data_IF_570101106084
#
_entry.id   IF_570101106084
#
_cell.length_a   1.000
_cell.length_b   1.000
_cell.length_c   1.000
_cell.angle_alpha   90.00
_cell.angle_beta   90.00
_cell.angle_gamma   90.00
#
_symmetry.space_group_name_H-M   'P 1'
#
loop_
_entity.id
_entity.type
_entity.pdbx_description
1 polymer ?
#
# COMPACT_ATOMS: atom_id res chain seq x y z
N UNK A 1 12.97 -10.19 -23.87
CA UNK A 1 11.94 -8.73 -23.24
C UNK A 1 11.12 -9.52 -22.60
N UNK A 2 9.88 -9.03 -21.67
CA UNK A 2 9.08 -9.63 -21.26
C UNK A 2 7.79 -10.54 -22.47
N UNK A 3 7.36 -11.25 -22.23
CA UNK A 3 6.37 -11.55 -22.92
C UNK A 3 5.02 -11.23 -22.43
N UNK A 4 3.92 -10.39 -23.26
CA UNK A 4 2.86 -9.92 -23.01
C UNK A 4 1.93 -11.02 -23.37
N UNK A 5 1.11 -11.08 -22.42
CA UNK A 5 -0.17 -12.06 -22.06
C UNK A 5 -1.03 -11.62 -22.45
N UNK A 6 -1.37 -10.50 -21.67
CA UNK A 6 -2.81 -9.51 -21.79
C UNK A 6 -2.17 -8.10 -22.34
N UNK A 7 -3.27 -7.47 -22.38
CA UNK A 7 -2.85 -6.26 -23.00
C UNK A 7 -4.62 -5.40 -22.83
N UNK A 8 -5.34 -4.45 -22.10
CA UNK A 8 -6.60 -4.25 -22.28
C UNK A 8 -6.08 -2.58 -22.00
N UNK A 9 -7.41 -1.70 -22.21
CA UNK A 9 -7.52 -0.28 -22.39
C UNK A 9 -9.30 0.04 -22.25
N UNK A 10 -9.11 0.99 -20.92
CA UNK A 10 -10.10 1.87 -20.66
C UNK A 10 -10.02 3.10 -20.08
N UNK A 11 -11.12 3.49 -19.70
CA UNK A 11 -10.98 5.32 -18.83
C UNK A 11 -9.92 5.06 -18.00
N UNK A 12 -9.54 4.19 -17.18
CA UNK A 12 -8.29 4.56 -16.07
C UNK A 12 -7.09 3.69 -17.06
N UNK A 13 -7.08 3.81 -18.59
CA UNK A 13 -5.57 3.62 -19.02
C UNK A 13 -5.46 2.25 -19.73
N UNK A 14 -4.39 1.78 -19.52
CA UNK A 14 -3.55 0.65 -20.43
C UNK A 14 -3.40 -0.23 -19.13
N UNK A 15 -3.44 -1.41 -18.96
CA UNK A 15 -3.00 -2.83 -18.43
C UNK A 15 -2.51 -3.73 -19.25
N UNK A 16 -1.57 -3.82 -18.82
CA UNK A 16 -1.09 -5.05 -19.12
C UNK A 16 -0.81 -6.36 -18.09
N UNK A 17 -0.35 -7.84 -18.91
CA UNK A 17 -0.02 -8.97 -18.16
C UNK A 17 0.82 -9.27 -19.02
N UNK A 18 2.36 -9.49 -18.27
CA UNK A 18 3.64 -9.72 -19.05
C UNK A 18 4.62 -10.85 -18.07
N UNK A 19 5.30 -11.63 -18.84
CA UNK A 19 5.90 -12.88 -17.92
C UNK A 19 7.58 -12.53 -18.50
N UNK A 20 8.11 -12.27 -17.48
CA UNK A 20 9.55 -12.25 -17.36
C UNK A 20 10.36 -13.85 -17.24
N UNK A 21 10.73 -14.42 -18.05
CA UNK A 21 10.77 -15.85 -18.22
C UNK A 21 12.02 -16.05 -17.74
N UNK A 22 13.02 -14.96 -17.73
CA UNK A 22 14.34 -15.21 -17.54
C UNK A 22 14.31 -15.21 -15.73
N UNK A 23 13.40 -14.16 -15.11
CA UNK A 23 13.30 -14.17 -13.52
C UNK A 23 12.41 -15.14 -12.97
N UNK A 24 11.41 -15.88 -13.63
CA UNK A 24 10.56 -16.46 -13.50
C UNK A 24 9.00 -15.40 -12.59
N UNK A 25 8.96 -14.57 -12.76
CA UNK A 25 8.05 -13.57 -13.07
C UNK A 25 7.26 -13.25 -13.47
N UNK A 26 5.68 -13.41 -13.01
CA UNK A 26 4.48 -12.37 -13.84
C UNK A 26 4.00 -11.30 -13.33
N UNK A 27 3.71 -9.93 -14.31
CA UNK A 27 3.24 -8.77 -13.10
C UNK A 27 2.37 -8.36 -14.33
N UNK A 28 1.04 -7.60 -13.14
CA UNK A 28 0.57 -6.41 -13.88
C UNK A 28 0.85 -4.87 -14.42
N UNK A 29 1.05 -4.29 -14.84
CA UNK A 29 1.36 -2.96 -15.84
C UNK A 29 0.64 -2.11 -15.94
N UNK A 30 0.59 -0.89 -15.25
CA UNK A 30 -0.58 0.13 -15.65
C UNK A 30 0.24 1.21 -16.38
N UNK A 31 0.47 1.51 -17.43
CA UNK A 31 1.17 2.78 -17.70
C UNK A 31 2.31 1.87 -18.01
N UNK A 32 3.29 2.82 -16.46
CA UNK A 32 4.76 2.40 -16.35
C UNK A 32 4.69 2.30 -15.02
N UNK A 33 3.90 1.89 -14.23
CA UNK A 33 3.97 1.97 -12.83
C UNK A 33 3.46 0.06 -12.80
N UNK A 34 4.22 -0.73 -11.98
CA UNK A 34 3.45 -2.11 -11.87
C UNK A 34 3.16 -1.91 -10.74
N UNK A 35 1.59 -2.85 -10.62
CA UNK A 35 0.63 -3.12 -10.14
C UNK A 35 0.81 -4.34 -8.71
N UNK A 36 1.51 -5.17 -9.26
CA UNK A 36 2.14 -5.99 -8.40
C UNK A 36 2.82 -7.64 -9.43
N UNK A 37 3.47 -8.25 -8.73
CA UNK A 37 4.42 -9.58 -9.39
C UNK A 37 3.77 -10.40 -8.43
N UNK A 38 3.75 -11.46 -9.14
CA UNK A 38 3.68 -13.14 -8.76
C UNK A 38 4.65 -14.36 -9.02
N UNK A 39 5.44 -14.75 -8.50
CA UNK A 39 6.58 -15.81 -8.95
C UNK A 39 5.74 -16.68 -10.12
N UNK A 40 6.47 -17.45 -10.83
CA UNK A 40 6.31 -18.45 -11.36
C UNK A 40 6.59 -19.82 -11.04
N UNK A 41 7.52 -19.87 -9.74
CA UNK A 41 8.02 -20.84 -9.39
C UNK A 41 6.96 -21.64 -8.14
N UNK A 42 6.76 -22.60 -7.94
CA UNK A 42 5.33 -23.52 -7.46
C UNK A 42 5.89 -23.20 -5.97
N UNK A 43 6.88 -23.10 -5.38
CA UNK A 43 7.21 -23.51 -4.13
C UNK A 43 7.14 -21.57 -3.68
N UNK A 44 6.83 -20.81 -4.40
CA UNK A 44 7.28 -19.20 -4.11
C UNK A 44 5.84 -18.35 -4.88
N UNK A 45 4.98 -19.05 -5.46
CA UNK A 45 4.30 -18.85 -6.19
C UNK A 45 2.89 -17.58 -5.21
N UNK A 46 2.68 -18.04 -3.97
CA UNK A 46 1.84 -17.03 -3.15
C UNK A 46 2.80 -16.48 -1.89
N UNK A 47 4.31 -16.38 -2.22
CA UNK A 47 4.63 -15.34 -1.58
C UNK A 47 4.57 -14.01 -2.34
N UNK A 48 4.57 -12.66 -1.16
CA UNK A 48 3.99 -11.65 -1.72
C UNK A 48 5.64 -11.01 -2.03
N UNK A 49 5.38 -10.21 -3.68
CA UNK A 49 6.49 -9.56 -4.22
C UNK A 49 6.35 -8.49 -4.63
N UNK A 50 7.40 -7.80 -4.85
CA UNK A 50 7.18 -6.28 -5.47
C UNK A 50 7.77 -5.48 -4.10
N UNK A 51 6.72 -4.43 -3.90
CA UNK A 51 6.49 -3.41 -2.72
C UNK A 51 5.63 -4.22 -1.28
N UNK A 52 5.19 -5.54 -1.61
CA UNK A 52 4.65 -6.33 -0.55
C UNK A 52 5.54 -7.20 -0.19
N UNK A 53 6.52 -6.96 -0.37
CA UNK A 53 7.87 -8.08 -0.10
C UNK A 53 7.86 -8.01 1.51
N UNK A 54 7.98 -9.52 2.14
CA UNK A 54 7.83 -9.94 3.08
C UNK A 54 8.93 -9.35 4.29
N UNK A 55 10.41 -9.19 3.78
CA UNK A 55 11.40 -8.63 4.34
C UNK A 55 11.26 -6.85 4.10
N UNK A 56 9.87 -6.34 3.35
CA UNK A 56 9.83 -4.91 3.36
C UNK A 56 9.19 -4.13 4.37
N UNK A 57 8.49 -2.75 3.92
CA UNK A 57 7.40 -2.52 4.77
C UNK A 57 6.23 -3.15 5.28
N UNK A 58 5.90 -3.76 4.44
CA UNK A 58 4.75 -4.57 4.63
C UNK A 58 4.58 -5.72 5.66
N UNK A 59 5.85 -6.29 5.26
CA UNK A 59 6.02 -7.83 5.99
C UNK A 59 6.23 -7.03 7.70
N UNK A 60 6.91 -5.81 7.83
CA UNK A 60 7.69 -5.71 9.31
C UNK A 60 6.00 -5.15 9.63
N UNK A 61 4.93 -4.91 8.91
CA UNK A 61 3.76 -4.71 9.63
C UNK A 61 3.43 -6.16 9.90
N UNK A 62 3.15 -6.95 9.31
CA UNK A 62 2.38 -8.09 9.29
C UNK A 62 3.30 -9.17 10.19
N UNK A 63 4.39 -8.31 10.39
CA UNK A 63 5.00 -8.88 11.73
C UNK A 63 4.54 -8.98 13.07
N UNK A 64 3.59 -7.44 13.44
CA UNK A 64 3.53 -7.25 14.32
C UNK A 64 2.56 -7.98 15.67
N UNK A 65 2.35 -7.76 16.52
CA UNK A 65 1.28 -8.50 17.32
C UNK A 65 -0.31 -8.25 16.37
N UNK A 66 -0.48 -7.44 16.44
CA UNK A 66 -1.88 -6.55 16.55
C UNK A 66 -2.19 -7.50 15.01
N UNK A 67 -1.48 -7.82 14.77
CA UNK A 67 -1.91 -8.17 12.61
C UNK A 67 -1.98 -9.56 12.92
N UNK A 68 -1.59 -10.57 14.05
CA UNK A 68 -2.16 -11.89 14.43
C UNK A 68 -3.23 -12.45 14.90
N UNK A 69 -3.90 -11.16 15.50
CA UNK A 69 -5.39 -11.29 15.79
C UNK A 69 -6.28 -12.78 14.69
N UNK A 70 -7.37 -13.33 15.33
CA UNK A 70 -7.49 -14.23 14.43
C UNK A 70 -9.18 -13.39 13.90
N UNK A 71 -9.20 -12.39 14.20
CA UNK A 71 -10.31 -11.53 13.67
C UNK A 71 -9.89 -10.66 13.15
N UNK A 72 -8.83 -10.53 12.39
CA UNK A 72 -8.09 -9.02 11.72
C UNK A 72 -8.57 -8.92 10.76
N UNK A 73 -9.06 -7.59 11.03
CA UNK A 73 -9.81 -7.00 9.47
C UNK A 73 -9.20 -5.88 8.85
N UNK A 74 -8.49 -6.04 7.77
CA UNK A 74 -7.92 -4.90 6.70
C UNK A 74 -8.70 -4.32 5.79
N UNK A 75 -8.81 -3.09 5.72
CA UNK A 75 -9.52 -2.56 4.65
C UNK A 75 -8.07 -1.68 3.38
N UNK A 76 -8.33 -1.99 1.94
CA UNK A 76 -7.49 -1.84 0.82
C UNK A 76 -7.76 -1.11 0.21
N UNK A 77 -7.59 0.43 0.23
CA UNK A 77 -7.85 0.95 -1.34
C UNK A 77 -6.54 0.50 -2.51
N UNK A 78 -7.12 -0.03 -3.09
CA UNK A 78 -6.99 -0.68 -4.06
C UNK A 78 -6.33 -2.07 -4.45
N UNK A 79 -6.81 -2.35 -5.29
CA UNK A 79 -6.38 -4.52 -5.18
C UNK A 79 -4.87 -4.93 -5.97
N UNK A 80 -5.26 -3.95 -6.97
CA UNK A 80 -3.31 -4.68 -7.68
C UNK A 80 -4.12 -6.50 -8.20
N UNK A 81 -2.52 -7.23 -7.16
CA UNK A 81 -3.44 -8.26 -7.92
C UNK A 81 -3.59 -9.41 -7.08
N UNK A 82 -3.82 -8.69 -5.86
CA UNK A 82 -4.21 -9.53 -4.70
C UNK A 82 -3.51 -9.51 -3.92
N UNK A 83 -2.11 -9.00 -4.14
CA UNK A 83 -0.58 -9.71 -3.26
C UNK A 83 -0.79 -9.31 -1.78
N UNK A 84 -1.73 -8.52 -1.22
CA UNK A 84 -1.82 -9.30 0.23
C UNK A 84 -2.18 -9.76 0.89
N UNK A 85 -2.97 -10.41 0.07
CA UNK A 85 -3.87 -11.83 0.13
C UNK A 85 -2.77 -12.82 1.31
N UNK A 86 -1.51 -12.47 0.85
CA UNK A 86 -0.60 -13.49 1.15
C UNK A 86 -0.10 -13.41 2.66
N UNK A 87 -0.39 -12.44 3.58
CA UNK A 87 -0.80 -12.30 4.86
C UNK A 87 -1.81 -11.90 5.28
N UNK A 88 -3.06 -12.52 4.81
CA UNK A 88 -4.38 -13.53 5.37
C UNK A 88 -4.29 -14.57 5.81
N UNK A 89 -4.62 -14.78 7.29
CA UNK A 89 -4.65 -15.72 7.47
C UNK A 89 -6.09 -16.42 8.36
N UNK A 90 -6.31 -17.37 8.48
CA UNK A 90 -7.87 -18.05 8.26
C UNK A 90 -8.32 -17.39 9.54
N UNK A 91 -9.55 -16.90 9.03
CA UNK A 91 -10.35 -16.21 10.21
C UNK A 91 -10.33 -14.72 9.45
N UNK A 92 -9.20 -14.32 9.41
CA UNK A 92 -9.13 -13.06 8.91
C UNK A 92 -9.58 -12.31 7.54
N UNK A 93 -10.29 -11.26 7.35
CA UNK A 93 -11.26 -10.52 6.62
C UNK A 93 -10.10 -9.61 5.70
N UNK A 94 -9.69 -9.50 4.92
CA UNK A 94 -9.42 -8.18 3.68
C UNK A 94 -10.31 -7.61 2.76
N UNK A 95 -11.25 -6.67 2.60
CA UNK A 95 -11.71 -5.85 1.86
C UNK A 95 -10.86 -5.11 1.18
N UNK A 96 -11.29 -5.44 -0.15
CA UNK A 96 -10.38 -4.69 -0.92
C UNK A 96 -10.92 -3.32 -1.86
N UNK A 97 -10.67 -2.28 -2.12
CA UNK A 97 -12.04 -1.63 -2.69
C UNK A 97 -11.14 -0.79 -3.66
N UNK A 98 -11.72 -1.20 -5.54
CA UNK A 98 -10.94 -1.27 -6.55
C UNK A 98 -12.11 -0.43 -7.69
N UNK A 99 -11.60 0.54 -7.97
CA UNK A 99 -12.27 1.79 -8.89
C UNK A 99 -12.47 0.91 -10.13
N UNK A 100 -11.42 -0.05 -10.51
CA UNK A 100 -11.34 -0.32 -12.24
C UNK A 100 -11.98 -1.80 -12.17
N UNK A 101 -12.85 -2.05 -12.80
CA UNK A 101 -13.39 -2.83 -12.91
C UNK A 101 -12.62 -4.27 -13.72
N UNK A 102 -11.94 -3.73 -14.77
CA UNK A 102 -10.95 -4.45 -15.50
C UNK A 102 -9.88 -4.70 -14.48
N UNK A 103 -9.08 -4.23 -13.67
CA UNK A 103 -8.11 -4.90 -12.63
C UNK A 103 -8.83 -5.65 -11.79
N UNK A 104 -9.93 -5.86 -11.56
CA UNK A 104 -10.88 -6.80 -10.72
C UNK A 104 -10.67 -8.27 -11.81
N UNK A 105 -10.78 -7.74 -12.84
CA UNK A 105 -10.69 -9.56 -13.80
C UNK A 105 -9.97 -9.69 -14.09
N UNK A 106 -8.73 -8.63 -14.48
CA UNK A 106 -7.51 -9.82 -14.24
C UNK A 106 -6.78 -10.06 -13.30
N UNK A 107 -7.07 -9.89 -12.37
CA UNK A 107 -6.61 -10.26 -10.71
C UNK A 107 -7.33 -11.40 -10.62
N UNK A 108 -8.45 -11.67 -10.57
CA UNK A 108 -9.57 -12.56 -10.53
C UNK A 108 -9.03 -14.01 -11.49
N UNK A 109 -8.18 -13.38 -12.84
CA UNK A 109 -7.96 -14.40 -13.67
C UNK A 109 -6.84 -15.62 -12.99
N UNK A 110 -7.27 -16.67 -13.10
CA UNK A 110 -6.25 -18.01 -12.29
C UNK A 110 -4.77 -18.25 -13.07
N UNK A 111 -5.41 -17.86 -14.92
CA UNK A 111 -4.38 -17.93 -15.66
C UNK A 111 -3.04 -17.25 -15.76
N UNK A 112 -3.14 -15.81 -14.95
CA UNK A 112 -2.14 -14.55 -14.64
C UNK A 112 -2.13 -15.14 -13.17
N UNK A 113 -2.75 -14.80 -12.28
CA UNK A 113 -2.90 -14.81 -10.60
C UNK A 113 -3.34 -15.87 -9.43
N UNK A 114 -2.78 -15.53 -8.74
CA UNK A 114 -3.29 -17.07 -7.99
C UNK A 114 -3.31 -16.73 -6.39
N UNK A 115 -3.54 -15.49 -6.07
CA UNK A 115 -3.71 -14.82 -5.00
C UNK A 115 -5.15 -15.21 -4.50
N UNK A 116 -5.99 -14.24 -5.72
CA UNK A 116 -7.83 -14.20 -5.09
C UNK A 116 -8.54 -15.40 -5.10
N UNK A 117 -7.66 -16.73 -6.12
CA UNK A 117 -8.21 -17.75 -5.84
C UNK A 117 -7.35 -18.76 -4.66
N UNK A 118 -6.13 -18.31 -4.24
CA UNK A 118 -5.85 -19.39 -2.97
C UNK A 118 -6.81 -18.46 -1.85
N UNK A 119 -6.59 -17.53 -1.94
CA UNK A 119 -7.31 -17.17 -0.41
C UNK A 119 -8.64 -16.46 -0.73
N UNK A 120 -9.67 -16.71 -1.67
CA UNK A 120 -11.02 -16.45 -1.95
C UNK A 120 -11.87 -16.17 -0.17
N UNK A 121 -11.78 -17.36 0.35
CA UNK A 121 -12.09 -17.35 1.64
C UNK A 121 -12.39 -16.05 2.86
N UNK A 122 -10.89 -15.17 2.24
CA UNK A 122 -10.52 -14.50 3.24
C UNK A 122 -10.54 -12.98 2.27
N UNK A 123 -10.87 -12.98 1.04
CA UNK A 123 -10.80 -12.00 0.42
C UNK A 123 -12.17 -11.20 0.45
N UNK A 124 -13.03 -10.06 0.35
CA UNK A 124 -13.89 -8.96 0.18
C UNK A 124 -13.69 -8.23 -1.02
N UNK A 125 -14.00 -7.99 -2.44
CA UNK A 125 -13.72 -6.97 -3.80
C UNK A 125 -15.10 -6.23 -3.61
N UNK A 126 -14.72 -4.72 -3.53
CA UNK A 126 -15.88 -3.78 -3.51
C UNK A 126 -15.53 -3.53 -4.73
N UNK A 127 -16.05 -3.10 -5.80
CA UNK A 127 -16.13 -2.45 -6.98
C UNK A 127 -16.54 -0.81 -6.72
N UNK A 128 -15.67 -0.32 -7.09
CA UNK A 128 -15.84 1.90 -6.59
C UNK A 128 -14.88 2.37 -6.07
N UNK A 129 -14.80 3.87 -5.85
CA UNK A 129 -14.05 4.47 -5.26
C UNK A 129 -13.94 4.23 -3.79
N UNK A 130 -12.42 3.87 -3.70
CA UNK A 130 -12.13 3.61 -2.38
C UNK A 130 -12.45 4.23 -0.99
N UNK A 131 -12.28 5.56 -0.90
CA UNK A 131 -12.58 6.56 -0.29
C UNK A 131 -14.00 6.66 0.17
N UNK A 132 -15.10 6.68 -0.74
CA UNK A 132 -16.38 6.19 -1.19
C UNK A 132 -17.46 5.14 -0.84
N UNK A 133 -16.25 3.94 -0.56
CA UNK A 133 -17.06 2.67 -0.55
C UNK A 133 -16.47 1.94 1.11
N UNK A 134 -15.56 2.38 1.50
CA UNK A 134 -14.42 2.20 2.90
C UNK A 134 -15.54 3.31 3.89
N UNK A 135 -16.21 4.40 3.44
CA UNK A 135 -16.89 5.44 4.27
C UNK A 135 -18.50 4.78 4.72
N UNK A 136 -18.67 3.86 3.88
CA UNK A 136 -20.00 2.77 4.20
C UNK A 136 -19.66 1.61 5.24
N UNK A 137 -18.76 1.52 5.56
CA UNK A 137 -18.19 0.70 6.47
C UNK A 137 -18.45 0.71 7.64
N UNK A 138 -18.83 0.19 9.07
CA UNK A 138 -19.29 0.17 9.65
C UNK A 138 -17.97 1.08 10.88
N UNK A 139 -18.50 2.33 11.70
CA UNK A 139 -17.39 2.67 12.48
C UNK A 139 -16.26 1.86 13.29
N UNK A 140 -14.96 2.01 13.29
CA UNK A 140 -14.20 1.00 14.20
C UNK A 140 -14.37 -0.28 13.95
N UNK A 141 -13.99 -0.44 12.05
CA UNK A 141 -13.96 -1.78 12.00
C UNK A 141 -13.00 -2.38 11.56
N UNK A 142 -12.08 -1.77 10.78
CA UNK A 142 -10.80 -1.72 10.44
C UNK A 142 -9.32 -2.22 11.68
N UNK A 143 -8.89 -3.24 11.94
CA UNK A 143 -7.53 -3.03 12.22
C UNK A 143 -6.55 -2.02 11.65
N UNK A 144 -6.59 -2.35 10.47
CA UNK A 144 -5.49 -1.68 9.49
C UNK A 144 -6.45 -0.99 8.05
N UNK A 145 -6.07 0.12 7.56
CA UNK A 145 -6.50 0.56 6.24
C UNK A 145 -5.28 0.65 5.78
N UNK A 146 -4.99 0.30 4.45
CA UNK A 146 -3.66 1.05 3.60
C UNK A 146 -4.48 1.39 2.30
N UNK A 147 -3.86 2.49 2.38
CA UNK A 147 -3.80 3.38 1.38
C UNK A 147 -3.03 2.89 0.02
N UNK A 148 -3.13 1.93 -0.64
CA UNK A 148 -2.23 1.66 -1.99
C UNK A 148 -2.77 1.85 -3.08
N UNK A 149 -3.97 2.76 -3.69
CA UNK A 149 -4.60 3.18 -4.86
C UNK A 149 -3.75 4.03 -5.69
N UNK A 150 -2.98 3.81 -6.81
CA UNK A 150 -2.06 4.63 -7.94
C UNK A 150 -2.41 5.05 -8.78
N UNK A 151 -2.98 6.64 -9.32
CA UNK A 151 -3.22 6.40 -10.59
C UNK A 151 -1.57 7.00 -11.30
N UNK A 152 -1.46 6.89 -12.31
CA UNK A 152 0.04 7.18 -12.82
C UNK A 152 1.39 7.62 -11.94
N UNK A 153 1.69 6.62 -11.33
CA UNK A 153 2.73 6.58 -10.20
C UNK A 153 2.69 7.55 -8.92
N UNK A 154 1.29 7.95 -8.47
CA UNK A 154 1.23 9.00 -7.37
C UNK A 154 -0.18 8.41 -6.68
N UNK A 155 -0.47 8.25 -5.31
CA UNK A 155 -1.76 8.56 -4.81
C UNK A 155 -2.64 9.71 -5.34
N UNK A 156 -4.07 9.29 -5.78
CA UNK A 156 -4.78 9.55 -6.23
C UNK A 156 -4.91 11.27 -4.59
N UNK A 157 -5.10 12.43 -4.88
CA UNK A 157 -4.70 13.56 -3.53
C UNK A 157 -6.01 13.32 -2.87
N UNK A 158 -7.73 12.83 -3.45
CA UNK A 158 -8.84 12.78 -2.51
C UNK A 158 -8.98 11.68 -1.77
N UNK A 159 -7.55 11.11 -1.34
CA UNK A 159 -6.99 9.74 -0.90
C UNK A 159 -6.50 10.36 0.40
N UNK A 160 -5.02 11.31 0.68
CA UNK A 160 -4.63 12.03 1.33
C UNK A 160 -5.43 13.15 1.76
N UNK A 161 -6.17 13.47 2.05
CA UNK A 161 -6.82 14.75 2.59
C UNK A 161 -7.39 14.87 3.79
N UNK A 162 -7.23 15.83 4.48
CA UNK A 162 -8.14 15.77 5.60
C UNK A 162 -9.48 15.23 5.80
N UNK A 163 -10.19 15.11 5.06
CA UNK A 163 -11.59 14.74 5.16
C UNK A 163 -11.73 13.45 4.96
N UNK A 164 -10.72 13.05 3.91
CA UNK A 164 -10.16 11.31 3.57
C UNK A 164 -9.50 10.83 4.85
N UNK A 165 -8.73 11.38 5.82
CA UNK A 165 -8.04 11.01 7.17
C UNK A 165 -9.06 10.62 8.09
N UNK A 166 -10.33 11.60 8.05
CA UNK A 166 -11.29 12.03 9.13
C UNK A 166 -12.46 10.21 9.04
N UNK A 167 -12.64 10.48 7.85
CA UNK A 167 -13.36 8.98 7.06
C UNK A 167 -12.11 7.95 7.70
N UNK A 168 -11.20 7.59 7.64
CA UNK A 168 -10.47 6.35 8.03
C UNK A 168 -10.26 6.28 9.16
N UNK A 169 -10.29 7.44 10.11
CA UNK A 169 -10.02 7.64 11.49
C UNK A 169 -10.99 6.86 12.14
N UNK A 170 -12.51 7.23 11.59
CA UNK A 170 -14.18 6.92 12.37
C UNK A 170 -13.76 5.14 11.96
N UNK A 171 -13.34 4.65 10.74
CA UNK A 171 -13.66 3.45 10.57
C UNK A 171 -12.29 2.92 11.46
N UNK A 172 -11.17 3.20 11.71
CA UNK A 172 -10.70 2.24 12.49
C UNK A 172 -10.73 1.89 13.75
N UNK A 173 -10.07 0.86 14.07
CA UNK A 173 -10.25 0.91 15.45
C UNK A 173 -9.32 1.64 16.25
N UNK A 174 -9.78 1.63 18.02
CA UNK A 174 -8.72 2.78 18.65
C UNK A 174 -7.13 2.73 18.48
N UNK A 175 -6.46 1.36 18.47
CA UNK A 175 -5.24 0.72 18.04
C UNK A 175 -4.71 0.31 17.11
N UNK A 176 -5.88 0.72 16.05
CA UNK A 176 -5.29 0.32 14.41
C UNK A 176 -4.74 1.76 13.86
N UNK A 177 -4.22 1.20 12.77
CA UNK A 177 -3.07 1.88 11.67
C UNK A 177 -3.57 2.37 10.22
N UNK A 178 -2.97 3.24 10.06
CA UNK A 178 -3.45 3.49 8.58
C UNK A 178 -1.94 3.62 7.23
N UNK A 179 -2.02 3.27 6.67
CA UNK A 179 -0.48 2.99 5.72
C UNK A 179 -0.68 3.69 4.13
N UNK A 180 -0.25 4.55 4.15
CA UNK A 180 0.30 5.32 2.86
C UNK A 180 1.34 4.75 2.32
N UNK A 181 1.10 3.69 0.79
CA UNK A 181 2.10 3.86 0.33
C UNK A 181 2.74 5.05 -0.44
N UNK A 182 3.55 5.77 -0.31
CA UNK A 182 4.19 6.49 -1.00
C UNK A 182 5.00 6.86 -1.71
N UNK A 183 5.50 5.42 -2.41
CA UNK A 183 6.60 4.92 -3.58
C UNK A 183 6.06 5.60 -4.76
N UNK A 184 6.91 6.93 -4.63
CA UNK A 184 6.34 7.60 -6.33
C UNK A 184 7.92 8.74 -6.43
N UNK A 185 8.27 8.28 -7.54
CA UNK A 185 9.19 9.07 -8.23
C UNK A 185 9.66 10.72 -7.97
N UNK A 186 9.00 11.60 -8.38
CA UNK A 186 8.60 12.89 -8.78
C UNK A 186 7.83 13.82 -7.58
N UNK A 187 7.04 12.98 -6.31
CA UNK A 187 6.13 14.06 -5.05
C UNK A 187 6.92 13.23 -4.27
N UNK A 188 7.12 14.23 -3.03
CA UNK A 188 7.57 14.04 -1.87
C UNK A 188 6.12 14.51 -0.89
N UNK A 189 5.49 13.40 -0.61
CA UNK A 189 4.20 13.31 -0.06
C UNK A 189 4.52 13.20 1.65
N UNK A 190 5.87 13.15 2.14
CA UNK A 190 6.03 13.63 3.30
C UNK A 190 5.31 14.92 4.44
N UNK A 191 5.88 15.97 3.58
CA UNK A 191 5.14 17.25 4.21
C UNK A 191 3.64 17.39 3.98
N UNK A 192 2.75 16.81 3.52
CA UNK A 192 1.28 16.57 3.42
C UNK A 192 1.09 15.62 4.55
N UNK A 193 2.00 14.57 4.78
CA UNK A 193 1.22 13.60 5.45
C UNK A 193 1.79 13.78 6.71
N UNK A 194 2.80 14.40 7.21
CA UNK A 194 2.86 14.98 8.16
C UNK A 194 2.08 16.12 8.94
N UNK A 195 1.81 17.14 7.98
CA UNK A 195 0.79 18.06 8.40
C UNK A 195 -0.58 17.02 8.81
N UNK A 196 -1.13 16.15 8.09
CA UNK A 196 -2.51 15.69 7.87
C UNK A 196 -2.26 14.70 9.19
N UNK A 197 -1.19 14.35 10.11
CA UNK A 197 -1.19 13.32 11.11
C UNK A 197 -0.92 14.30 12.53
N UNK A 198 -0.46 15.50 12.26
CA UNK A 198 -0.18 16.34 13.33
C UNK A 198 -1.50 17.14 13.54
N UNK A 199 -2.38 17.55 12.66
CA UNK A 199 -3.91 18.36 12.42
C UNK A 199 -5.10 16.91 13.34
N UNK A 200 -4.31 16.16 13.18
CA UNK A 200 -5.66 14.89 13.57
C UNK A 200 -4.75 14.12 14.81
N UNK A 201 -4.02 14.11 15.55
CA UNK A 201 -3.53 13.64 16.92
C UNK A 201 -2.86 12.21 16.47
N UNK A 202 -2.24 12.04 15.33
CA UNK A 202 -1.51 10.52 15.09
C UNK A 202 -0.14 10.94 15.10
N UNK A 203 0.56 9.69 15.42
CA UNK A 203 2.00 9.82 15.26
C UNK A 203 2.19 9.15 13.68
N UNK A 204 3.38 9.44 13.38
CA UNK A 204 3.78 9.46 11.75
C UNK A 204 4.66 8.63 12.38
N UNK A 205 4.81 7.25 11.31
CA UNK A 205 6.09 6.73 11.41
C UNK A 205 6.76 6.21 9.95
N UNK A 206 7.78 6.67 9.45
CA UNK A 206 8.04 6.61 7.95
C UNK A 206 9.01 5.24 8.26
N UNK A 207 9.21 4.66 6.90
CA UNK A 207 10.39 4.37 6.31
C UNK A 207 10.27 4.09 4.92
N UNK A 208 11.51 4.14 4.29
CA UNK A 208 12.37 3.92 3.28
C UNK A 208 12.77 2.75 2.99
N UNK A 209 12.69 1.62 2.32
CA UNK A 209 13.47 0.37 2.19
C UNK A 209 13.63 0.66 0.48
N UNK A 210 15.18 0.98 0.83
CA UNK A 210 16.37 1.34 -0.71
C UNK A 210 17.36 0.75 -0.14
N UNK A 211 17.76 -0.01 0.76
CA UNK A 211 19.25 -0.57 0.77
C UNK A 211 18.61 -2.60 0.80
N UNK A 212 19.19 -2.96 -0.20
CA UNK A 212 18.92 -4.81 0.08
C UNK A 212 19.69 -5.00 -0.59
N UNK A 213 20.03 -6.36 -0.96
CA UNK A 213 21.48 -6.81 -1.84
C UNK A 213 20.47 -7.74 -2.71
N UNK A 214 20.31 -7.56 -4.11
CA UNK A 214 19.58 -7.94 -5.31
C UNK A 214 19.98 -9.22 -5.37
N UNK A 215 20.99 -9.44 -5.13
CA UNK A 215 20.98 -11.07 -5.53
C UNK A 215 21.18 -12.17 -4.55
N UNK A 216 20.48 -11.56 -3.20
CA UNK A 216 20.52 -12.47 -2.53
C UNK A 216 18.89 -12.77 -2.50
N UNK A 217 19.18 -14.16 -2.04
CA UNK A 217 17.87 -14.82 -2.71
C UNK A 217 17.04 -15.00 -1.75
N UNK A 218 17.02 -14.29 -0.16
CA UNK A 218 15.86 -13.97 0.43
C UNK A 218 15.28 -12.48 -0.06
N UNK A 219 15.75 -12.00 -0.78
CA UNK A 219 14.97 -10.63 -1.68
C UNK A 219 14.30 -10.84 -3.00
N UNK A 220 14.33 -11.79 -3.22
CA UNK A 220 13.73 -12.46 -4.83
C UNK A 220 12.32 -11.63 -4.86
N UNK A 221 12.42 -10.73 -5.91
CA UNK A 221 11.47 -9.97 -5.88
C UNK A 221 11.03 -8.90 -5.44
N UNK A 222 11.75 -8.64 -4.63
CA UNK A 222 12.02 -7.26 -3.63
C UNK A 222 12.15 -6.03 -4.01
N UNK A 223 11.95 -4.81 -4.09
CA UNK A 223 11.19 -3.77 -4.91
C UNK A 223 11.49 -3.10 -3.84
N UNK A 224 12.28 -1.65 -4.46
CA UNK A 224 12.73 -0.40 -3.29
C UNK A 224 10.78 -0.03 -2.65
N UNK A 225 10.92 0.57 -1.92
CA UNK A 225 9.40 1.04 -1.86
C UNK A 225 9.73 2.15 -0.32
N UNK A 226 8.19 2.91 -0.68
CA UNK A 226 8.85 4.30 0.94
C UNK A 226 7.19 4.16 1.22
N UNK A 227 7.13 4.29 2.85
CA UNK A 227 5.80 3.95 3.24
C UNK A 227 5.52 4.82 4.65
N UNK A 228 4.56 5.56 5.03
CA UNK A 228 4.26 6.25 6.30
C UNK A 228 2.85 5.22 6.88
N UNK A 229 3.20 5.09 8.22
CA UNK A 229 1.96 4.65 9.02
C UNK A 229 1.68 5.69 9.92
N UNK A 230 -0.15 5.65 10.27
CA UNK A 230 -0.69 6.63 11.34
C UNK A 230 -0.78 5.80 12.25
N UNK A 231 -0.60 5.74 13.35
CA UNK A 231 -1.06 5.08 14.05
C UNK A 231 -1.40 6.32 15.89
N UNK A 232 -2.18 6.20 16.71
CA UNK A 232 -2.39 6.54 18.02
C UNK A 232 -1.95 6.03 19.06
N UNK A 233 -1.10 4.71 18.65
CA UNK A 233 -0.65 4.08 20.13
C UNK A 233 0.87 4.18 20.04
N UNK A 234 1.14 4.66 21.12
CA UNK A 234 2.77 4.88 21.47
C UNK A 234 3.16 3.12 21.49
N UNK A 235 2.71 2.55 21.86
CA UNK A 235 2.74 0.75 21.93
C UNK A 235 3.23 0.39 20.48
N UNK A 236 2.01 1.09 19.43
CA UNK A 236 2.27 0.34 17.70
C UNK A 236 3.76 1.27 17.45
N UNK A 237 3.65 2.48 17.71
CA UNK A 237 5.09 2.98 17.28
C UNK A 237 6.51 3.04 17.60
N UNK A 238 6.60 2.66 18.87
CA UNK A 238 7.80 1.66 19.78
C UNK A 238 7.92 0.28 18.64
N UNK A 239 7.06 -0.44 18.56
CA UNK A 239 6.86 -2.05 17.86
C UNK A 239 7.61 -2.03 16.42
N UNK A 240 6.98 -0.86 15.99
CA UNK A 240 7.17 -0.66 14.89
C UNK A 240 9.06 0.31 14.77
N UNK A 241 9.21 1.03 15.50
CA UNK A 241 10.96 1.34 15.50
C UNK A 241 11.95 0.55 15.97
N UNK A 242 11.64 -0.95 16.72
CA UNK A 242 11.74 -2.45 16.86
C UNK A 242 11.83 -2.85 16.61
N UNK A 243 11.11 -3.43 15.17
CA UNK A 243 10.88 -4.18 14.22
C UNK A 243 12.03 -4.59 13.63
N UNK A 244 12.52 -6.47 13.46
CA UNK A 244 13.36 -6.79 13.09
C UNK A 244 13.88 -7.17 12.11
N UNK A 245 12.69 -6.70 11.15
CA UNK A 245 12.42 -6.72 9.94
C UNK A 245 12.95 -5.79 9.28
N UNK A 246 12.72 -4.36 9.41
CA UNK A 246 12.94 -3.04 9.16
C UNK A 246 12.54 -1.99 9.79
N UNK A 247 13.15 -1.08 10.44
CA UNK A 247 12.86 -0.16 11.62
C UNK A 247 11.74 1.16 10.92
N UNK A 248 11.18 1.48 11.44
CA UNK A 248 10.80 2.68 10.90
C UNK A 248 11.26 4.16 12.15
N UNK A 249 10.59 5.00 11.95
CA UNK A 249 11.14 6.66 12.25
C UNK A 249 10.42 7.39 12.27
N UNK A 250 10.23 7.74 13.38
CA UNK A 250 9.54 8.98 13.89
C UNK A 250 9.25 9.72 12.01
N UNK A 251 8.59 10.29 11.43
CA UNK A 251 7.85 10.79 10.45
C UNK A 251 8.17 12.55 10.84
N UNK A 252 8.15 13.13 11.89
CA UNK A 252 8.50 14.66 12.45
C UNK A 252 10.04 14.89 12.33
N UNK A 253 10.91 13.75 13.19
CA UNK A 253 12.05 14.03 13.08
C UNK A 253 12.75 14.02 11.24
N UNK A 254 12.56 13.28 10.78
CA UNK A 254 13.28 13.75 9.39
C UNK A 254 12.48 14.54 8.34
N UNK A 255 11.96 15.52 9.30
CA UNK A 255 10.96 17.25 8.75
C UNK A 255 11.71 17.67 9.29
N UNK A 256 12.08 18.15 10.75
CA UNK A 256 12.48 19.19 11.12
C UNK A 256 14.18 19.52 10.82
N UNK A 257 14.27 18.23 10.07
CA UNK A 257 16.44 18.59 9.98
C UNK A 257 15.88 19.34 8.51
N UNK A 258 14.87 19.56 7.26
CA UNK A 258 14.68 20.53 6.65
C UNK A 258 13.74 21.82 6.76
N UNK A 259 14.78 22.73 6.77
CA UNK A 259 14.03 23.95 7.72
C UNK A 259 12.81 24.85 6.02
N UNK A 260 13.07 24.52 4.96
CA UNK A 260 12.20 24.54 4.00
C UNK A 260 11.19 24.41 3.73
N UNK A 261 10.75 22.99 4.63
CA UNK A 261 9.50 22.51 4.41
C UNK A 261 8.10 23.19 4.86
N UNK A 262 7.62 23.84 4.72
CA UNK A 262 6.45 24.43 5.07
C UNK A 262 5.78 23.62 4.94
N UNK A 263 4.32 23.49 5.77
CA UNK A 263 3.15 22.61 6.47
C UNK A 263 2.41 23.08 4.95
N UNK A 264 2.19 21.48 4.54
CA UNK A 264 1.54 22.00 3.12
C UNK A 264 -0.06 20.79 3.49
N UNK A 265 -1.26 21.58 3.33
CA UNK A 265 -2.42 21.18 3.96
C UNK A 265 -3.16 20.76 3.10
N UNK A 266 -3.66 19.36 2.83
CA UNK A 266 -4.78 18.99 1.52
C UNK A 266 -5.66 18.73 2.26
N UNK A 267 -6.88 19.65 1.69
CA UNK A 267 -8.66 19.15 1.78
C UNK A 267 -9.12 18.56 0.47
N UNK A 268 -10.24 19.02 0.49
CA UNK A 268 -11.16 18.07 -1.05
C UNK A 268 -10.91 19.55 -1.41
N UNK A 269 -11.04 20.45 -0.99
CA UNK A 269 -11.23 21.77 -1.79
C UNK A 269 -9.72 22.74 -2.22
N UNK A 270 -8.91 22.46 -1.60
CA UNK A 270 -7.84 22.69 -1.82
C UNK A 270 -6.02 22.08 -1.96
N UNK A 271 -5.89 21.39 -2.82
CA UNK A 271 -4.34 20.89 -2.72
C UNK A 271 -3.45 21.85 -4.10
N UNK A 272 -2.31 21.45 -3.49
CA UNK A 272 -1.18 21.58 -4.48
C UNK A 272 0.22 20.58 -4.68
N UNK A 273 -0.07 20.13 -5.75
CA UNK A 273 1.43 19.85 -6.15
C UNK A 273 2.79 20.37 -5.71
N UNK A 274 2.43 21.24 -6.53
CA UNK A 274 3.85 22.00 -6.92
C UNK A 274 4.69 21.97 -5.94
N UNK A 275 4.50 22.62 -4.35
CA UNK A 275 5.58 22.60 -3.44
C UNK A 275 6.37 20.93 -3.40
N UNK A 276 5.51 20.06 -3.93
CA UNK A 276 6.52 18.70 -3.57
C UNK A 276 7.06 17.92 -4.43
N UNK A 277 7.37 18.68 -6.06
CA UNK A 277 8.47 18.03 -6.87
C UNK A 277 9.62 18.03 -6.17
N UNK A 278 9.91 16.64 -6.19
CA UNK A 278 11.47 16.51 -5.91
C UNK A 278 12.66 17.10 -7.10
N UNK A 279 12.01 17.83 -8.13
CA UNK A 279 12.94 18.08 -9.06
C UNK A 279 13.19 20.02 -8.53
N UNK A 280 12.88 20.42 -6.99
CA UNK A 280 13.65 21.57 -6.70
C UNK A 280 14.22 21.43 -5.53
N UNK A 281 14.29 20.00 -4.98
CA UNK A 281 14.69 19.89 -3.68
C UNK A 281 16.34 19.72 -4.18
#
# INVERSE_FOLDING_TARGET
>A
MPLRLHSSRNFFGIKKVTVASEKNTIAMIHGSTMHGMQSLLLDKMLEPLAYFHKNGPIGSIFAQEFAKKSDFKAGILGLGIGSMLAYAKPGQEFTFYEIDPEVIKIAQNPDYFSYLSAFKDRARIICGDGRRMIEQSPSRYFDAIFADAFSSDSIPVHLATEEALNIYADRLQPDGIIVFNISNRYIDLKPVLATLAHNADFIAMHVLDNVFAKDDPANFGRHVSEYVVFTKSEQMAESLMTSPILAWHKLADRISSDKTTAAVRWTDNSSSLFPLFKMFR
#
